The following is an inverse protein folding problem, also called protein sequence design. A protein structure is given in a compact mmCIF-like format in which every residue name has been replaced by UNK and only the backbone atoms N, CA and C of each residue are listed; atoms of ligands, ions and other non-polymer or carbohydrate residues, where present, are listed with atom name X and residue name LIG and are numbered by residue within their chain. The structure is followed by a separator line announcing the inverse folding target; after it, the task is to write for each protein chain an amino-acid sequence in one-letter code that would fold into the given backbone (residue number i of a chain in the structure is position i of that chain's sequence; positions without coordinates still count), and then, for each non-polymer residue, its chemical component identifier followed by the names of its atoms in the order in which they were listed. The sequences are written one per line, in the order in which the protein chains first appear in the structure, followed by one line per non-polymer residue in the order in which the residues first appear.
data_IF_791002023217
#
_entry.id   IF_791002023217
#
_cell.length_a   1.000
_cell.length_b   1.000
_cell.length_c   1.000
_cell.angle_alpha   90.00
_cell.angle_beta   90.00
_cell.angle_gamma   90.00
#
_symmetry.space_group_name_H-M   'P 1'
#
loop_
_entity.id
_entity.type
_entity.pdbx_description
1 polymer ?
#
# COMPACT_ATOMS: atom_id res chain seq x y z
N UNK A 1 16.85 -12.32 4.59
CA UNK A 1 15.97 -11.96 5.57
C UNK A 1 14.72 -11.43 5.28
N UNK A 2 14.08 -12.40 5.88
CA UNK A 2 12.48 -12.14 5.81
C UNK A 2 11.82 -10.71 6.18
N UNK A 3 11.05 -10.03 5.32
CA UNK A 3 10.54 -9.10 4.89
C UNK A 3 8.94 -9.29 5.38
N UNK A 4 8.13 -8.22 5.78
CA UNK A 4 6.77 -8.10 5.53
C UNK A 4 6.32 -7.14 4.66
N UNK A 5 5.29 -8.02 3.17
CA UNK A 5 5.26 -6.83 2.41
C UNK A 5 4.33 -5.90 2.93
N UNK A 6 4.10 -4.25 2.43
CA UNK A 6 3.83 -3.40 3.25
C UNK A 6 2.05 -3.27 3.05
N UNK A 7 1.27 -3.54 4.61
CA UNK A 7 0.24 -3.54 4.40
C UNK A 7 -0.31 -4.65 4.50
N UNK A 8 0.60 -5.92 4.40
CA UNK A 8 -0.48 -7.08 4.38
C UNK A 8 0.30 -7.90 5.78
N UNK A 9 0.27 -9.03 6.20
CA UNK A 9 0.81 -10.11 7.01
C UNK A 9 1.41 -11.18 5.98
N UNK A 10 1.80 -10.73 4.87
CA UNK A 10 2.57 -11.77 3.66
C UNK A 10 3.65 -11.22 4.14
N UNK A 11 4.78 -12.09 4.20
CA UNK A 11 5.93 -12.29 4.43
C UNK A 11 7.03 -12.81 3.70
N UNK A 12 7.93 -12.47 2.70
CA UNK A 12 9.03 -12.78 1.84
C UNK A 12 10.37 -12.90 1.95
N UNK A 13 11.40 -13.54 1.72
CA UNK A 13 12.83 -12.98 1.51
C UNK A 13 12.33 -11.21 0.76
N UNK A 14 13.36 -10.76 0.89
CA UNK A 14 13.12 -9.19 0.65
C UNK A 14 13.94 -9.16 -0.78
N UNK A 15 15.04 -10.07 -1.31
CA UNK A 15 15.26 -10.18 -2.48
C UNK A 15 14.20 -10.48 -3.97
N UNK A 16 13.13 -10.84 -2.63
CA UNK A 16 11.78 -11.07 -3.96
C UNK A 16 10.64 -10.30 -4.13
N UNK A 17 10.94 -9.11 -3.70
CA UNK A 17 9.88 -7.75 -3.88
C UNK A 17 9.80 -7.83 -4.59
N UNK A 18 10.68 -7.68 -6.07
CA UNK A 18 10.07 -7.76 -7.22
C UNK A 18 9.46 -8.68 -8.36
N UNK A 19 9.23 -10.21 -7.44
CA UNK A 19 8.06 -10.60 -7.84
C UNK A 19 7.04 -10.91 -7.10
N UNK A 20 6.76 -9.81 -6.18
CA UNK A 20 5.60 -9.37 -5.49
C UNK A 20 4.77 -9.21 -6.57
N UNK A 21 4.54 -8.49 -7.32
CA UNK A 21 3.37 -8.30 -8.45
C UNK A 21 3.09 -9.53 -9.35
N UNK A 22 4.05 -10.52 -9.65
CA UNK A 22 3.19 -11.60 -10.01
C UNK A 22 3.25 -12.18 -9.51
N UNK A 23 3.33 -13.04 -8.14
CA UNK A 23 2.60 -13.37 -6.94
C UNK A 23 0.95 -12.74 -6.67
N UNK A 24 0.78 -11.59 -6.88
CA UNK A 24 -0.40 -10.89 -6.67
C UNK A 24 -1.22 -11.33 -7.90
N UNK A 25 -0.88 -10.93 -8.95
CA UNK A 25 -1.59 -11.38 -10.00
C UNK A 25 -1.87 -12.72 -10.09
N UNK A 26 -0.84 -13.52 -10.13
CA UNK A 26 -1.29 -15.12 -10.66
C UNK A 26 -2.66 -15.71 -9.25
N UNK A 27 -2.56 -14.77 -8.28
CA UNK A 27 -3.65 -15.00 -7.05
C UNK A 27 -5.00 -14.75 -7.82
N UNK A 28 -5.05 -13.71 -8.84
CA UNK A 28 -6.57 -13.63 -9.25
C UNK A 28 -6.95 -14.38 -10.42
N UNK A 29 -6.32 -15.12 -11.02
CA UNK A 29 -6.48 -16.04 -11.94
C UNK A 29 -7.54 -16.58 -11.88
N UNK A 30 -8.16 -17.27 -10.84
CA UNK A 30 -9.05 -17.94 -10.62
C UNK A 30 -10.78 -16.86 -10.31
N UNK A 31 -10.20 -15.51 -10.50
CA UNK A 31 -11.66 -14.42 -10.79
C UNK A 31 -11.62 -13.83 -9.77
N UNK A 32 -11.12 -13.32 -9.08
CA UNK A 32 -10.82 -12.94 -7.68
C UNK A 32 -11.40 -13.52 -6.16
N UNK A 33 -10.93 -12.72 -5.38
CA UNK A 33 -11.03 -13.13 -3.76
C UNK A 33 -12.30 -12.81 -2.84
N UNK A 34 -12.63 -13.72 -2.19
CA UNK A 34 -13.82 -13.64 -0.93
C UNK A 34 -13.14 -13.00 -0.09
N UNK A 35 -14.22 -12.21 0.62
CA UNK A 35 -13.60 -11.47 2.04
C UNK A 35 -12.87 -11.93 2.62
N UNK A 36 -12.90 -13.67 3.33
CA UNK A 36 -11.81 -14.37 3.86
C UNK A 36 -10.51 -14.37 3.54
N UNK A 37 -10.35 -14.49 1.91
CA UNK A 37 -9.06 -14.19 1.44
C UNK A 37 -8.35 -12.87 1.76
N UNK A 38 -9.17 -12.02 1.09
CA UNK A 38 -8.97 -10.80 1.64
C UNK A 38 -8.12 -10.29 2.82
N UNK A 39 -9.34 -10.80 3.80
CA UNK A 39 -9.04 -10.63 5.13
C UNK A 39 -7.77 -11.44 5.68
N UNK A 40 -7.39 -12.36 5.23
CA UNK A 40 -6.40 -13.54 6.06
C UNK A 40 -4.96 -12.59 4.92
N UNK A 41 -5.23 -12.25 3.87
CA UNK A 41 -3.52 -11.36 3.25
C UNK A 41 -3.45 -10.00 4.03
N UNK A 42 -4.50 -9.31 4.28
CA UNK A 42 -4.73 -7.89 5.03
C UNK A 42 -4.37 -8.04 6.53
N UNK A 43 -4.69 -9.31 7.30
CA UNK A 43 -4.72 -9.34 8.21
C UNK A 43 -6.57 -8.47 9.05
N UNK A 44 -7.40 -7.84 8.07
CA UNK A 44 -7.96 -7.23 8.88
C UNK A 44 -9.58 -8.01 8.84
N UNK A 45 -10.15 -7.40 9.91
CA UNK A 45 -11.49 -7.96 9.92
C UNK A 45 -12.56 -7.79 8.99
N UNK A 46 -12.98 -8.91 8.58
CA UNK A 46 -14.04 -8.91 7.14
C UNK A 46 -14.90 -7.40 7.18
N UNK A 47 -15.51 -7.12 9.08
CA UNK A 47 -16.69 -6.02 8.99
C UNK A 47 -15.58 -4.85 8.94
N UNK A 48 -14.57 -4.34 8.93
CA UNK A 48 -13.49 -3.48 8.20
C UNK A 48 -13.71 -2.63 6.88
N UNK A 49 -13.77 -4.10 6.46
CA UNK A 49 -13.46 -3.80 4.91
C UNK A 49 -14.64 -3.49 4.33
N UNK A 50 -15.90 -4.33 4.61
CA UNK A 50 -17.43 -3.73 4.95
C UNK A 50 -17.73 -2.50 5.11
N UNK A 51 -17.22 -2.19 6.52
CA UNK A 51 -17.74 -0.48 5.94
C UNK A 51 -16.95 0.47 5.37
N UNK A 52 -15.88 0.43 4.97
CA UNK A 52 -15.20 0.89 3.94
C UNK A 52 -15.91 0.91 2.77
N UNK A 53 -16.37 -0.31 2.56
CA UNK A 53 -17.55 0.17 1.05
C UNK A 53 -19.03 0.81 1.37
N UNK A 54 -19.58 0.59 2.26
CA UNK A 54 -20.33 0.93 2.85
C UNK A 54 -20.63 2.58 3.03
N UNK A 55 -19.20 3.08 3.11
CA UNK A 55 -18.67 4.77 3.49
C UNK A 55 -18.44 4.85 2.16
N UNK A 56 -18.10 4.16 0.88
CA UNK A 56 -18.04 4.76 -0.03
C UNK A 56 -16.53 4.95 -0.43
N UNK A 57 -15.77 4.45 0.39
CA UNK A 57 -13.99 4.20 0.66
C UNK A 57 -13.65 2.87 -0.53
N UNK A 58 -14.22 2.42 -0.91
CA UNK A 58 -13.84 1.25 -1.58
C UNK A 58 -15.44 0.86 -2.70
N UNK A 59 -15.12 0.66 -3.62
CA UNK A 59 -16.19 0.02 -4.86
C UNK A 59 -16.47 -1.32 -3.75
N UNK A 60 -18.31 -1.99 -4.72
CA UNK A 60 -18.69 -3.01 -4.18
C UNK A 60 -17.99 -4.31 -4.24
N UNK A 61 -17.49 -5.61 -3.77
CA UNK A 61 -17.35 -6.68 -4.27
C UNK A 61 -18.46 -7.02 -5.46
N UNK A 62 -17.85 -7.41 -6.67
CA UNK A 62 -18.80 -7.80 -7.92
C UNK A 62 -19.13 -9.58 -7.35
N UNK A 63 -20.14 -10.33 -7.38
CA UNK A 63 -20.34 -11.79 -6.94
C UNK A 63 -19.94 -12.04 -5.65
N UNK A 64 -19.79 -11.36 -4.60
CA UNK A 64 -18.65 -11.01 -3.48
C UNK A 64 -17.04 -11.59 -3.56
N UNK A 65 -16.37 -10.79 -4.86
CA UNK A 65 -15.22 -11.21 -5.29
C UNK A 65 -14.63 -10.05 -5.29
N UNK A 66 -13.72 -9.73 -4.63
CA UNK A 66 -12.59 -8.43 -5.27
C UNK A 66 -11.71 -8.98 -6.26
N UNK A 67 -11.43 -8.15 -7.01
CA UNK A 67 -10.54 -7.82 -7.44
C UNK A 67 -8.97 -7.69 -7.26
N UNK A 68 -8.08 -7.18 -7.61
CA UNK A 68 -6.73 -6.97 -7.43
C UNK A 68 -6.54 -5.89 -7.16
N UNK A 69 -7.77 -4.70 -8.35
CA UNK A 69 -7.18 -3.26 -7.50
C UNK A 69 -7.58 -3.01 -6.60
N UNK A 70 -9.17 -3.46 -6.12
CA UNK A 70 -9.69 -3.69 -4.61
C UNK A 70 -8.68 -4.02 -3.68
N UNK A 71 -8.05 -5.05 -3.56
CA UNK A 71 -7.22 -5.45 -2.33
C UNK A 71 -6.41 -4.53 -2.86
N UNK A 72 -5.65 -4.03 -3.41
CA UNK A 72 -4.93 -3.03 -3.68
C UNK A 72 -4.97 -1.76 -3.01
N UNK A 73 -6.58 -1.63 -3.29
CA UNK A 73 -6.50 0.03 -2.40
C UNK A 73 -6.67 -0.33 -0.88
N UNK A 74 -7.26 -1.37 -0.84
CA UNK A 74 -7.55 -2.12 0.84
C UNK A 74 -6.30 -2.15 1.51
N UNK A 75 -5.08 -2.58 0.53
CA UNK A 75 -3.48 -2.53 1.26
C UNK A 75 -3.29 -1.17 1.61
N UNK A 76 -3.59 -0.14 0.57
CA UNK A 76 -3.12 1.34 0.41
C UNK A 76 -3.64 1.51 1.91
N UNK A 77 -4.83 1.89 2.23
CA UNK A 77 -5.89 2.65 2.86
C UNK A 77 -4.89 1.95 4.40
N UNK A 78 -5.23 0.20 4.12
CA UNK A 78 -4.48 -0.05 5.55
C UNK A 78 -3.18 0.43 6.38
N UNK A 79 -2.34 0.72 5.05
CA UNK A 79 -0.91 0.79 5.36
C UNK A 79 -0.66 2.28 6.22
N UNK A 80 -1.98 3.09 5.18
CA UNK A 80 -1.30 4.75 5.79
C UNK A 80 -2.25 4.81 6.82
N UNK A 81 -3.03 4.74 7.22
CA UNK A 81 -4.33 4.46 8.33
C UNK A 81 -4.04 4.74 9.47
N UNK A 82 -2.65 3.96 10.08
CA UNK A 82 -1.93 4.49 11.67
C UNK A 82 -2.05 5.63 11.63
N UNK A 83 -1.69 6.74 10.48
CA UNK A 83 -0.84 7.52 10.90
C UNK A 83 -1.64 8.77 9.81
N UNK A 84 -2.75 8.86 8.68
CA UNK A 84 -3.52 9.67 8.36
C UNK A 84 -4.57 9.19 8.56
N UNK A 85 -5.62 10.46 8.87
CA UNK A 85 -7.51 10.22 9.04
C UNK A 85 -7.64 9.14 7.51
N UNK A 86 -8.54 8.60 7.33
CA UNK A 86 -9.09 8.22 6.34
C UNK A 86 -9.50 8.81 5.20
N UNK A 87 -10.50 9.97 5.95
CA UNK A 87 -10.91 10.76 4.50
C UNK A 87 -9.41 11.13 3.52
N UNK A 88 -8.35 11.83 4.19
CA UNK A 88 -7.17 12.05 3.66
C UNK A 88 -6.61 11.13 2.89
N UNK A 89 -6.41 9.95 3.37
CA UNK A 89 -6.12 8.58 2.29
C UNK A 89 -6.74 8.72 0.97
N UNK A 90 -8.52 8.67 1.31
CA UNK A 90 -8.92 8.41 0.26
C UNK A 90 -8.78 9.61 -0.81
N UNK A 91 -8.22 11.13 -0.37
CA UNK A 91 -8.28 12.18 -1.37
C UNK A 91 -6.88 11.92 -1.73
N UNK A 92 -5.58 11.15 -0.85
CA UNK A 92 -4.26 11.02 -1.66
C UNK A 92 -4.62 9.74 -3.02
N UNK A 93 -5.14 8.81 -2.52
CA UNK A 93 -5.71 7.81 -3.76
C UNK A 93 -6.80 8.58 -4.64
N UNK A 94 -7.75 9.16 -4.76
CA UNK A 94 -8.52 9.85 -5.43
C UNK A 94 -7.36 10.92 -6.34
N UNK A 95 -6.50 11.58 -5.75
CA UNK A 95 -6.01 12.04 -6.38
C UNK A 95 -5.08 11.63 -7.86
N UNK A 96 -4.84 10.18 -7.71
CA UNK A 96 -4.22 9.78 -8.81
C UNK A 96 -4.82 8.91 -9.24
N UNK A 97 -6.13 8.40 -9.24
CA UNK A 97 -7.21 7.16 -9.53
C UNK A 97 -8.15 8.05 -9.68
N UNK A 98 -8.65 9.66 -9.91
CA UNK A 98 -9.99 10.12 -10.07
C UNK A 98 -10.90 9.75 -9.30
N UNK A 99 -12.23 9.43 -9.97
CA UNK A 99 -13.54 8.89 -9.43
C UNK A 99 -13.24 7.84 -8.87
N UNK A 100 -13.67 6.97 -8.15
CA UNK A 100 -13.48 5.66 -7.29
C UNK A 100 -14.54 4.94 -8.88
N UNK A 101 -15.51 5.29 -8.95
CA UNK A 101 -16.35 4.40 -10.17
C UNK A 101 -16.06 4.63 -11.44
N UNK A 102 -15.00 5.41 -12.01
CA UNK A 102 -14.35 5.73 -12.97
C UNK A 102 -12.75 5.64 -13.38
N UNK A 103 -12.80 4.46 -14.00
CA UNK A 103 -11.38 4.27 -14.35
C UNK A 103 -10.68 4.86 -15.68
N UNK A 104 -11.21 5.50 -16.71
CA UNK A 104 -10.77 6.37 -17.47
C UNK A 104 -9.76 8.07 -17.42
N UNK A 105 -10.45 8.07 -16.15
CA UNK A 105 -9.19 9.24 -15.22
C UNK A 105 -8.27 9.05 -14.24
N UNK A 106 -7.94 7.78 -14.37
CA UNK A 106 -7.45 7.63 -13.55
C UNK A 106 -5.95 7.81 -14.14
N UNK A 107 -4.24 7.94 -13.39
CA UNK A 107 -3.46 8.39 -13.93
C UNK A 107 -2.71 7.31 -13.58
N UNK A 108 -3.16 6.35 -12.87
CA UNK A 108 -2.77 5.00 -12.16
C UNK A 108 -3.50 4.11 -11.54
N UNK A 109 -3.51 3.12 -11.51
CA UNK A 109 -4.45 1.50 -11.36
C UNK A 109 -3.73 1.82 -9.84
N UNK A 110 -4.48 1.67 -8.59
CA UNK A 110 -4.26 1.26 -7.48
C UNK A 110 -3.50 -0.20 -7.07
N UNK A 111 -3.61 -0.85 -8.10
CA UNK A 111 -2.31 -2.23 -8.38
C UNK A 111 -1.00 -1.36 -8.40
N UNK A 112 -1.06 -0.72 -9.91
CA UNK A 112 0.06 -0.74 -10.15
C UNK A 112 0.69 0.17 -9.25
N UNK A 113 0.29 1.42 -8.70
CA UNK A 113 0.71 2.38 -7.52
C UNK A 113 1.37 1.75 -6.27
N UNK A 114 0.38 0.56 -6.20
CA UNK A 114 0.62 -1.02 -5.00
C UNK A 114 2.14 -1.40 -5.18
N UNK A 115 2.18 -2.04 -6.51
CA UNK A 115 3.29 -2.37 -6.68
C UNK A 115 4.43 -1.42 -6.62
N UNK A 116 4.61 -0.08 -7.20
CA UNK A 116 5.60 0.55 -7.26
C UNK A 116 5.67 1.26 -5.67
N UNK A 117 4.75 1.02 -4.74
CA UNK A 117 5.45 1.23 -3.47
C UNK A 117 6.51 0.23 -2.95
N UNK A 118 5.93 -0.95 -3.52
CA UNK A 118 6.30 -2.28 -2.90
C UNK A 118 7.95 -2.66 -3.11
N UNK A 119 7.94 -1.84 -4.44
CA UNK A 119 9.48 -1.76 -4.89
C UNK A 119 10.33 -0.44 -4.07
N UNK A 120 9.52 0.38 -4.04
CA UNK A 120 10.03 1.51 -2.93
C UNK A 120 10.45 1.02 -1.65
N UNK A 121 9.42 0.99 -0.77
CA UNK A 121 9.51 -0.27 0.40
C UNK A 121 10.38 -0.95 0.48
N UNK A 122 10.93 -1.84 -0.50
CA UNK A 122 12.06 -3.29 -0.34
C UNK A 122 13.62 -2.41 -0.27
N UNK A 123 13.63 -1.48 -0.49
CA UNK A 123 14.58 -0.55 -0.43
C UNK A 123 15.03 0.63 0.72
N UNK A 124 13.95 -0.13 1.37
CA UNK A 124 13.90 0.69 3.09
C UNK A 124 14.77 1.35 3.47
N UNK A 125 16.42 0.43 3.41
CA UNK A 125 17.67 0.88 4.12
C UNK A 125 18.10 2.58 3.49
N UNK A 126 17.84 2.37 2.58
CA UNK A 126 18.09 3.74 1.74
C UNK A 126 17.35 4.68 1.92
N UNK A 127 15.79 4.80 2.29
CA UNK A 127 14.80 5.54 2.62
C UNK A 127 15.67 6.76 3.17
N UNK A 128 16.57 6.28 4.67
CA UNK A 128 16.15 7.42 5.65
C UNK A 128 16.97 8.74 5.51
N UNK A 129 17.74 8.83 3.76
CA UNK A 129 18.23 10.40 3.64
C UNK A 129 17.41 10.61 2.99
N UNK A 130 17.16 11.87 2.50
CA UNK A 130 16.21 12.95 1.22
C UNK A 130 16.98 12.32 -0.25
N UNK A 131 17.59 12.54 -0.35
CA UNK A 131 18.59 12.72 -1.17
C UNK A 131 18.60 11.13 -2.20
N UNK A 132 18.96 10.05 -1.21
CA UNK A 132 18.80 8.79 -1.63
C UNK A 132 17.14 8.47 -1.82
N UNK A 133 16.17 9.15 -1.53
CA UNK A 133 14.57 8.78 -1.84
C UNK A 133 14.13 9.58 -3.06
N UNK A 134 14.81 10.55 -3.38
CA UNK A 134 14.51 10.49 -4.41
C UNK A 134 14.93 10.64 -5.78
N UNK A 135 16.22 9.65 -5.41
CA UNK A 135 16.85 9.06 -6.43
C UNK A 135 16.08 7.33 -6.95
N UNK A 136 15.47 6.54 -5.45
CA UNK A 136 14.98 5.51 -6.00
C UNK A 136 13.70 5.91 -6.35
N UNK A 137 12.73 6.95 -5.56
CA UNK A 137 11.72 7.54 -6.95
C UNK A 137 11.68 7.54 -8.35
N UNK A 138 13.19 8.05 -8.39
CA UNK A 138 13.10 8.15 -9.59
C UNK A 138 13.40 6.87 -11.00
N UNK A 139 14.18 6.02 -9.78
CA UNK A 139 14.42 4.68 -10.80
C UNK A 139 12.66 3.75 -10.86
N UNK A 140 12.33 4.18 -9.65
CA UNK A 140 10.69 3.15 -9.22
C UNK A 140 9.75 3.95 -10.86
N UNK A 141 9.82 5.19 -10.94
CA UNK A 141 9.03 5.62 -12.22
C UNK A 141 9.76 5.77 -13.23
N UNK A 142 11.03 5.33 -13.50
CA UNK A 142 11.44 5.16 -14.48
C UNK A 142 10.25 4.71 -15.93
N UNK A 143 9.80 2.98 -15.22
CA UNK A 143 9.32 2.44 -16.00
C UNK A 143 7.94 2.55 -16.58
N UNK A 144 7.13 3.91 -15.23
CA UNK A 144 6.07 4.13 -15.77
C UNK A 144 5.66 4.84 -17.16
N UNK A 145 4.83 4.63 -17.90
CA UNK A 145 4.71 5.27 -19.27
C UNK A 145 3.39 6.43 -18.41
N UNK A 146 3.56 7.58 -18.64
CA UNK A 146 2.46 8.74 -18.37
C UNK A 146 1.67 8.79 -19.19
N UNK A 147 0.23 8.72 -18.79
CA UNK A 147 -1.18 8.44 -20.11
C UNK A 147 -1.39 9.76 -20.24
N UNK A 148 -1.23 11.15 -20.05
CA UNK A 148 -1.65 12.68 -19.99
C UNK A 148 -0.46 13.35 -19.42
N UNK A 149 0.17 14.78 -19.53
CA UNK A 149 0.86 15.64 -19.36
C UNK A 149 0.95 15.87 -18.02
N UNK A 150 2.36 15.62 -16.83
CA UNK A 150 1.79 16.17 -15.50
C UNK A 150 1.44 14.89 -14.73
N UNK A 151 1.13 13.38 -14.92
CA UNK A 151 0.55 12.50 -14.59
C UNK A 151 1.62 11.96 -13.60
N UNK A 152 2.99 12.04 -13.88
CA UNK A 152 4.29 11.25 -13.39
C UNK A 152 4.81 11.80 -12.00
N UNK A 153 4.57 13.43 -12.26
CA UNK A 153 4.79 14.14 -11.35
C UNK A 153 3.65 14.31 -10.21
N UNK A 154 2.20 13.71 -10.21
CA UNK A 154 1.16 13.60 -9.47
C UNK A 154 1.52 11.99 -8.63
N UNK A 155 2.21 11.31 -9.73
CA UNK A 155 2.43 9.78 -8.99
C UNK A 155 3.35 10.12 -8.15
N UNK A 156 4.47 10.67 -8.28
CA UNK A 156 5.86 10.87 -8.04
C UNK A 156 5.06 11.64 -6.26
N UNK A 157 4.46 12.47 -6.75
CA UNK A 157 3.90 13.66 -5.28
C UNK A 157 3.34 11.93 -4.25
N UNK A 158 2.56 11.32 -4.88
CA UNK A 158 1.73 10.48 -4.15
C UNK A 158 2.52 9.38 -3.18
N UNK A 159 3.56 8.54 -4.47
CA UNK A 159 4.66 7.52 -3.56
C UNK A 159 5.23 8.59 -2.40
N UNK A 160 5.55 9.80 -2.82
CA UNK A 160 6.36 10.46 -1.94
C UNK A 160 5.50 10.95 -0.25
N UNK A 161 4.48 10.44 -0.29
CA UNK A 161 3.38 11.27 0.82
C UNK A 161 3.25 9.74 1.32
N UNK A 162 2.90 8.89 1.07
CA UNK A 162 2.85 7.34 0.78
C UNK A 162 3.82 6.95 1.77
N UNK A 163 5.06 6.91 1.02
CA UNK A 163 6.79 6.83 2.00
C UNK A 163 6.97 7.22 3.04
N UNK A 164 6.74 8.45 3.12
CA UNK A 164 6.70 9.45 4.29
C UNK A 164 5.62 8.94 5.47
N UNK A 165 4.28 8.70 5.35
CA UNK A 165 3.47 8.36 6.16
C UNK A 165 4.03 6.86 6.69
N UNK A 166 4.62 5.85 5.27
CA UNK A 166 4.64 4.78 6.23
C UNK A 166 6.40 4.41 6.99
N UNK A 167 7.29 5.57 6.38
CA UNK A 167 8.60 5.53 7.86
C UNK A 167 8.08 5.98 8.90
N UNK A 168 7.16 7.13 9.36
CA UNK A 168 6.62 7.53 9.94
C UNK A 168 6.06 5.96 11.07
N UNK A 169 4.84 5.38 10.28
CA UNK A 169 4.11 4.30 11.50
C UNK A 169 5.77 3.02 11.47
N UNK A 170 6.48 3.12 10.88
CA UNK A 170 7.28 2.10 10.89
C UNK A 170 8.63 2.55 12.37
N UNK A 171 8.49 4.20 12.34
CA UNK A 171 9.16 4.53 13.66
C UNK A 171 8.83 4.65 14.56
N UNK A 172 7.13 4.72 14.98
CA UNK A 172 6.31 4.71 15.95
C UNK A 172 6.02 3.40 16.39
N UNK A 173 5.87 2.36 15.41
CA UNK A 173 6.59 1.14 16.13
C UNK A 173 7.41 0.66 16.45
N UNK A 174 8.95 1.18 16.07
CA UNK A 174 10.05 0.93 16.33
C UNK A 174 10.19 1.44 18.14
N UNK A 175 9.83 2.75 18.16
CA UNK A 175 9.67 3.23 19.09
C UNK A 175 8.73 2.54 20.69
N UNK A 176 7.41 2.15 20.31
CA UNK A 176 6.89 0.85 20.83
C UNK A 176 7.65 0.22 21.49
N UNK A 177 7.97 -0.74 20.68
CA UNK A 177 8.72 -1.94 20.92
C UNK A 177 9.93 -1.49 22.01
N UNK A 178 10.91 -0.46 21.90
CA UNK A 178 12.03 0.10 22.90
C UNK A 178 11.05 -0.24 24.19
N UNK A 179 10.31 0.94 24.25
CA UNK A 179 9.43 0.78 25.09
C UNK A 179 9.34 -0.15 26.11
N UNK A 180 8.25 -1.30 25.68
CA UNK A 180 8.18 -2.53 25.86
C UNK A 180 9.09 -3.31 26.80
N UNK A 181 9.96 -3.22 25.85
CA UNK A 181 11.69 -3.64 25.90
C UNK A 181 11.85 -3.24 27.36
N UNK A 182 11.85 -1.89 27.72
CA UNK A 182 12.30 -1.04 29.03
C UNK A 182 11.40 -1.74 30.04
N UNK A 183 10.16 -1.42 30.08
CA UNK A 183 8.95 -2.19 31.00
C UNK A 183 9.17 -3.18 31.32
N UNK A 184 10.00 -4.47 30.56
CA UNK A 184 9.98 -6.30 30.76
C UNK A 184 11.36 -6.12 31.42
N UNK A 185 11.89 -4.79 31.72
CA UNK A 185 13.72 -4.82 32.35
C UNK A 185 12.98 -4.17 33.46
N UNK A 186 12.39 -3.43 33.67
CA UNK A 186 12.18 -2.62 35.07
C UNK A 186 11.21 -3.58 36.23
N UNK A 187 10.95 -4.71 35.31
CA UNK A 187 10.04 -5.46 36.28
C UNK A 187 10.81 -6.95 37.15
N UNK A 188 12.30 -6.96 36.88
CA UNK A 188 12.94 -7.53 37.62
C UNK A 188 13.59 -6.96 38.76
#
# INVERSE_FOLDING_TARGET
MNWNIPGTVLTIPRQEAEHVEEQFRAMFLPGGMVLSQVSAITGLDGYIIQNWVKRGFLTSPQNKRYTLRQLCRIINIHMLKGVLPLERICSLLGYVNGQLNDESDDVIDDADLYFMFVRLAARSKELYREESREAVLDEVLSEYEEPLPGARERVRQALRIMLTAWLAARMTQEAGKMLDNLEQKGTM
#
